data_IF_542917256220
#
_entry.id   IF_542917256220
#
_cell.length_a   1.000
_cell.length_b   1.000
_cell.length_c   1.000
_cell.angle_alpha   90.00
_cell.angle_beta   90.00
_cell.angle_gamma   90.00
#
_symmetry.space_group_name_H-M   'P 1'
#
loop_
_entity.id
_entity.type
_entity.pdbx_description
1 polymer ?
#
# COMPACT_ATOMS: atom_id res chain seq x y z
N UNK A 1 -9.66 -9.12 4.98
CA UNK A 1 -11.02 -9.10 4.87
C UNK A 1 -11.82 -9.66 3.78
N UNK A 2 -13.25 -9.05 3.63
CA UNK A 2 -13.84 -9.95 2.89
C UNK A 2 -14.79 -8.77 2.20
N UNK A 3 -15.24 -8.50 0.61
CA UNK A 3 -15.84 -7.87 -0.18
C UNK A 3 -17.65 -7.85 0.55
N UNK A 4 -17.94 -7.08 1.05
CA UNK A 4 -19.34 -6.85 1.58
C UNK A 4 -20.29 -5.68 1.86
N UNK A 5 -21.25 -5.74 1.44
CA UNK A 5 -21.55 -4.44 1.96
C UNK A 5 -21.69 -3.90 3.10
N UNK A 6 -21.43 -3.21 4.08
CA UNK A 6 -21.54 -2.60 5.25
C UNK A 6 -20.22 -2.75 6.00
N UNK A 7 -19.50 -3.50 5.04
CA UNK A 7 -17.74 -3.70 5.57
C UNK A 7 -17.06 -2.37 5.43
N UNK A 8 -16.15 -2.38 6.00
CA UNK A 8 -15.22 -0.76 5.42
C UNK A 8 -14.07 -1.20 4.19
N UNK A 9 -14.25 -0.31 3.57
CA UNK A 9 -13.72 -0.12 2.21
C UNK A 9 -12.51 0.04 1.72
N UNK A 10 -11.12 -0.88 2.89
CA UNK A 10 -10.54 -1.15 2.21
C UNK A 10 -10.37 -2.27 1.27
N UNK A 11 -8.98 -1.76 0.26
CA UNK A 11 -9.19 -2.70 -0.96
C UNK A 11 -7.93 -2.47 -1.95
N UNK A 12 -7.26 -3.24 -2.34
CA UNK A 12 -6.68 -3.29 -3.12
C UNK A 12 -6.86 -4.08 -4.68
N UNK A 13 -6.52 -3.05 -5.57
CA UNK A 13 -6.50 -3.16 -6.98
C UNK A 13 -5.60 -3.99 -7.63
N UNK A 14 -5.40 -4.84 -7.92
CA UNK A 14 -4.20 -5.92 -8.70
C UNK A 14 -4.70 -5.58 -9.97
N UNK A 15 -3.84 -5.66 -10.93
CA UNK A 15 -3.42 -5.55 -12.28
C UNK A 15 -2.34 -7.14 -12.30
N UNK A 16 -2.96 -8.39 -12.97
CA UNK A 16 -2.14 -9.22 -12.46
C UNK A 16 -1.30 -9.74 -13.69
N UNK A 17 -1.61 -8.86 -14.74
CA UNK A 17 -0.94 -8.97 -15.90
C UNK A 17 0.44 -8.28 -15.84
N UNK A 18 0.04 -7.30 -15.44
CA UNK A 18 1.08 -6.06 -14.82
C UNK A 18 2.07 -6.25 -13.63
N UNK A 19 1.57 -7.50 -12.82
CA UNK A 19 2.26 -7.75 -11.52
C UNK A 19 3.38 -9.04 -11.91
N UNK A 20 4.60 -7.76 -11.22
CA UNK A 20 5.95 -8.03 -11.31
C UNK A 20 6.80 -6.77 -10.02
N UNK A 21 8.02 -7.93 -9.34
CA UNK A 21 8.98 -7.20 -8.84
C UNK A 21 9.60 -6.54 -9.89
N UNK A 22 9.97 -5.65 -9.15
CA UNK A 22 11.06 -4.37 -9.40
C UNK A 22 12.71 -4.90 -9.06
N UNK A 23 13.59 -4.52 -10.31
CA UNK A 23 14.98 -4.61 -9.60
C UNK A 23 15.26 -3.86 -8.09
N UNK A 24 15.93 -4.96 -7.07
CA UNK A 24 16.16 -4.44 -6.11
C UNK A 24 17.04 -3.27 -6.30
N UNK A 25 16.99 -2.12 -5.41
CA UNK A 25 17.69 -1.02 -5.06
C UNK A 25 18.03 -1.01 -3.63
N UNK A 26 19.56 -0.25 -3.77
CA UNK A 26 20.00 0.10 -2.01
C UNK A 26 19.57 1.74 -1.83
N UNK A 27 19.23 1.62 -0.57
CA UNK A 27 18.83 3.15 -0.49
C UNK A 27 19.11 3.77 0.91
N UNK A 28 19.45 4.73 0.61
CA UNK A 28 20.30 5.55 1.79
C UNK A 28 19.89 6.33 2.79
N UNK A 29 18.15 6.04 2.94
CA UNK A 29 17.48 7.00 3.39
C UNK A 29 17.11 6.78 5.16
N UNK A 30 17.68 5.52 5.56
CA UNK A 30 17.48 5.75 7.37
C UNK A 30 18.10 6.30 8.39
N UNK A 31 17.12 6.46 9.26
CA UNK A 31 17.97 7.40 10.48
C UNK A 31 19.71 6.92 11.07
N UNK A 32 20.06 7.58 11.40
CA UNK A 32 21.75 7.67 11.76
C UNK A 32 22.29 6.97 10.43
N UNK A 33 22.38 7.13 9.50
CA UNK A 33 23.18 6.81 7.95
C UNK A 33 22.62 5.12 7.74
N UNK A 34 21.97 4.82 8.56
CA UNK A 34 21.26 3.43 7.78
C UNK A 34 21.11 3.08 6.37
N UNK A 35 21.05 2.44 5.78
CA UNK A 35 20.73 1.56 4.57
C UNK A 35 19.59 0.69 4.60
N UNK A 36 19.31 0.74 3.22
CA UNK A 36 17.64 -0.67 3.21
C UNK A 36 17.85 -1.09 1.58
N UNK A 37 18.11 -2.30 1.40
CA UNK A 37 17.60 -2.75 0.22
C UNK A 37 15.82 -2.41 0.10
N UNK A 38 15.44 -2.17 -1.08
CA UNK A 38 14.08 -1.46 -1.20
C UNK A 38 13.77 -1.79 -2.99
N UNK A 39 12.88 -2.73 -2.96
CA UNK A 39 12.41 -3.65 -3.56
C UNK A 39 10.66 -3.07 -3.98
N UNK A 40 10.93 -2.57 -5.47
CA UNK A 40 9.53 -2.33 -5.61
C UNK A 40 8.37 -3.31 -6.50
N UNK A 41 7.61 -2.93 -6.54
CA UNK A 41 6.69 -3.80 -7.60
C UNK A 41 5.60 -3.01 -8.38
N UNK A 42 5.32 -3.70 -9.71
CA UNK A 42 4.60 -2.82 -10.65
C UNK A 42 3.10 -3.92 -10.18
N UNK A 43 2.02 -3.30 -10.90
CA UNK A 43 0.64 -4.43 -11.47
C UNK A 43 -0.39 -4.03 -10.18
N UNK A 44 -0.03 -3.32 -8.64
CA UNK A 44 -0.51 -2.35 -7.34
C UNK A 44 -0.91 -1.24 -8.36
N UNK A 45 -2.38 -1.45 -8.31
CA UNK A 45 -3.19 -0.09 -9.36
C UNK A 45 -3.64 1.21 -8.63
N UNK A 46 -4.52 0.04 -7.07
CA UNK A 46 -4.92 1.05 -6.12
C UNK A 46 -4.77 0.54 -4.77
N UNK A 47 -4.40 0.84 -3.52
CA UNK A 47 -4.44 0.54 -2.06
C UNK A 47 -5.38 1.72 -2.30
N UNK A 48 -6.48 1.24 -1.05
CA UNK A 48 -7.58 2.07 -0.87
C UNK A 48 -8.00 2.16 0.60
N UNK A 49 -8.03 2.86 1.22
CA UNK A 49 -8.29 2.41 2.90
C UNK A 49 -9.41 3.79 3.17
N UNK A 50 -10.49 3.03 4.00
CA UNK A 50 -11.88 3.85 4.76
C UNK A 50 -12.00 4.10 2.75
N UNK A 51 -12.20 3.91 1.80
CA UNK A 51 -13.02 4.42 0.66
C UNK A 51 -12.06 5.21 -0.45
N UNK A 52 -10.83 5.62 0.58
CA UNK A 52 -9.97 6.68 0.12
C UNK A 52 -8.62 5.90 -0.69
N UNK A 53 -7.95 6.46 -1.77
CA UNK A 53 -6.81 5.94 -2.15
C UNK A 53 -5.73 6.26 -1.25
N UNK A 54 -4.83 5.69 -0.91
CA UNK A 54 -4.21 6.30 -0.35
C UNK A 54 -2.40 6.13 -1.39
N UNK A 55 -2.20 4.75 -2.05
CA UNK A 55 -1.63 4.87 -2.94
C UNK A 55 -2.17 4.37 -4.85
N UNK A 56 -1.86 5.16 -5.59
CA UNK A 56 -2.12 5.27 -7.12
C UNK A 56 -1.01 4.81 -7.96
N UNK A 57 -1.01 3.93 -8.47
CA UNK A 57 0.29 3.03 -9.31
C UNK A 57 1.36 2.60 -8.61
N UNK A 58 1.95 2.35 -7.74
CA UNK A 58 2.68 2.44 -6.77
C UNK A 58 3.33 3.44 -6.31
N UNK A 59 2.62 4.39 -6.33
CA UNK A 59 2.77 5.97 -5.64
C UNK A 59 1.91 6.30 -4.44
N UNK A 60 2.53 6.97 -3.92
CA UNK A 60 1.97 7.26 -2.23
C UNK A 60 1.23 8.49 -2.81
N UNK A 61 -0.05 8.75 -2.05
CA UNK A 61 -0.81 10.13 -2.39
C UNK A 61 -1.20 10.92 -1.20
N UNK A 62 -0.23 10.58 -0.12
CA UNK A 62 -0.24 11.65 1.20
C UNK A 62 -1.30 11.28 1.92
N UNK A 63 -2.76 10.60 1.45
CA UNK A 63 -3.69 10.55 1.93
C UNK A 63 -3.60 9.77 3.31
N UNK A 64 -3.27 9.80 4.61
CA UNK A 64 -3.62 9.11 5.58
C UNK A 64 -5.21 8.92 6.86
N UNK A 65 -6.16 8.11 5.61
CA UNK A 65 -7.67 7.79 6.27
C UNK A 65 -7.63 6.75 7.82
N UNK A 66 -6.58 5.99 7.77
CA UNK A 66 -6.44 5.12 8.49
C UNK A 66 -6.80 5.75 10.39
N UNK A 67 -7.56 4.91 11.06
CA UNK A 67 -7.60 5.12 12.12
C UNK A 67 -7.42 3.86 13.20
N UNK A 68 -6.91 3.94 14.69
CA UNK A 68 -7.13 3.13 15.88
C UNK A 68 -8.11 2.03 15.53
N UNK A 69 -8.25 0.69 14.85
CA UNK A 69 -8.84 -0.27 15.11
C UNK A 69 -8.86 -0.74 16.51
N UNK A 70 -10.10 -0.86 16.59
CA UNK A 70 -10.33 -1.70 17.99
C UNK A 70 -11.02 -2.90 17.95
N UNK A 71 -10.91 -4.28 18.70
CA UNK A 71 -11.66 -5.22 18.74
C UNK A 71 -12.52 -5.04 19.09
N UNK A 72 -13.90 -6.05 19.49
CA UNK A 72 -14.64 -6.07 19.84
C UNK A 72 -14.01 -6.70 21.40
N UNK A 73 -14.71 -6.05 22.53
CA UNK A 73 -14.09 -7.05 23.62
C UNK A 73 -15.34 -8.11 24.02
#
# INVERSE_FOLDING_TARGET
GTIEVGKRADLNLIDHDALQLETPELVYDLPAGGRRLLQRARGYRATIVAGEITRRDGVDTGARPGRLVRGRR
#
